data_IF_760718038976
#
_entry.id   IF_760718038976
#
_cell.length_a   1.000
_cell.length_b   1.000
_cell.length_c   1.000
_cell.angle_alpha   90.00
_cell.angle_beta   90.00
_cell.angle_gamma   90.00
#
_symmetry.space_group_name_H-M   'P 1'
#
loop_
_entity.id
_entity.type
_entity.pdbx_description
1 polymer ?
#
# COMPACT_ATOMS: atom_id res chain seq x y z
N UNK A 1 24.27 2.63 -4.30
CA UNK A 1 23.18 3.11 -4.60
C UNK A 1 21.74 2.94 -4.36
N UNK A 2 20.94 3.64 -3.61
CA UNK A 2 20.03 2.92 -2.64
C UNK A 2 18.91 2.11 -3.62
N UNK A 3 18.37 0.87 -2.72
CA UNK A 3 17.38 0.34 -3.63
C UNK A 3 16.01 0.90 -2.98
N UNK A 4 15.68 1.95 -3.63
CA UNK A 4 14.48 2.90 -3.93
C UNK A 4 13.51 1.70 -3.72
N UNK A 5 13.03 1.37 -3.00
CA UNK A 5 11.52 0.51 -2.42
C UNK A 5 10.96 1.11 -3.30
N UNK A 6 10.42 1.75 -5.12
CA UNK A 6 10.23 2.27 -5.65
C UNK A 6 8.12 1.98 -5.00
N UNK A 7 7.74 2.51 -4.02
CA UNK A 7 6.22 2.49 -3.93
C UNK A 7 5.84 3.20 -5.14
N UNK A 8 4.94 2.32 -6.07
CA UNK A 8 4.06 2.76 -7.03
C UNK A 8 3.68 3.98 -6.95
N UNK A 9 3.85 5.26 -7.62
CA UNK A 9 3.43 7.03 -7.00
C UNK A 9 1.85 6.94 -7.28
N UNK A 10 1.42 5.71 -7.22
CA UNK A 10 -0.05 5.68 -7.32
C UNK A 10 -0.64 4.86 -7.09
N UNK A 11 -1.62 4.71 -6.09
CA UNK A 11 -2.36 3.67 -5.49
C UNK A 11 -3.85 3.52 -7.27
N UNK A 12 -3.29 1.74 -7.40
CA UNK A 12 -4.40 1.38 -8.60
C UNK A 12 -5.34 1.51 -8.66
N UNK A 13 -6.46 2.54 -8.03
CA UNK A 13 -7.43 3.60 -7.98
C UNK A 13 -6.90 4.76 -9.26
N UNK A 14 -5.98 4.95 -9.09
CA UNK A 14 -5.38 6.49 -9.61
C UNK A 14 -5.22 7.30 -8.93
N UNK A 15 -5.50 6.94 -7.49
CA UNK A 15 -4.77 8.61 -6.83
C UNK A 15 -3.48 8.08 -6.11
N UNK A 16 -3.05 9.76 -6.00
CA UNK A 16 -1.57 10.16 -6.12
C UNK A 16 -1.16 10.69 -4.64
N UNK A 17 -2.66 11.04 -3.85
CA UNK A 17 -2.30 11.67 -2.60
C UNK A 17 -2.87 10.68 -1.54
N UNK A 18 -2.27 10.80 -0.33
CA UNK A 18 -2.32 9.94 0.79
C UNK A 18 -2.09 8.67 0.80
N UNK A 19 -0.56 8.39 0.14
CA UNK A 19 -0.55 6.80 -0.24
C UNK A 19 0.18 6.45 1.02
N UNK A 20 -0.55 5.00 1.40
CA UNK A 20 0.04 4.25 2.69
C UNK A 20 0.57 3.11 2.09
N UNK A 21 1.57 2.24 2.65
CA UNK A 21 1.98 0.95 2.08
C UNK A 21 1.27 -0.03 2.93
N UNK A 22 1.69 -1.29 2.26
CA UNK A 22 0.78 -2.45 3.30
C UNK A 22 2.06 -2.97 4.29
N UNK A 23 1.61 -3.59 5.17
CA UNK A 23 2.33 -4.28 6.19
C UNK A 23 3.79 -5.16 5.45
N UNK A 24 2.96 -6.03 3.94
CA UNK A 24 4.46 -6.59 3.55
C UNK A 24 5.28 -5.32 2.57
N UNK A 25 4.77 -4.67 2.33
CA UNK A 25 5.25 -2.84 1.33
C UNK A 25 5.49 -3.55 0.09
N UNK A 26 4.99 -4.66 -0.43
CA UNK A 26 4.64 -4.58 -1.71
C UNK A 26 3.49 -3.87 -2.33
N UNK A 27 2.79 -3.05 -1.57
CA UNK A 27 1.57 -2.66 -2.10
C UNK A 27 1.52 -1.03 -1.57
N UNK A 28 1.17 0.05 -2.98
CA UNK A 28 0.76 0.96 -1.99
C UNK A 28 -0.36 1.68 -2.55
N UNK A 29 -0.88 1.85 -1.47
CA UNK A 29 -2.52 2.25 -1.57
C UNK A 29 -2.96 3.36 -1.10
N UNK A 30 -4.00 4.40 -1.38
CA UNK A 30 -4.94 5.87 -0.76
C UNK A 30 -5.53 5.32 0.43
N UNK A 31 -5.99 6.00 1.06
CA UNK A 31 -6.37 5.44 2.63
C UNK A 31 -7.94 5.02 2.32
N UNK A 32 -8.60 5.18 1.42
CA UNK A 32 -9.69 4.17 0.67
C UNK A 32 -9.67 3.04 0.36
N UNK A 33 -8.76 3.02 -0.85
CA UNK A 33 -8.62 1.52 -1.13
C UNK A 33 -7.77 0.50 0.33
N UNK A 34 -7.03 1.31 0.90
CA UNK A 34 -6.16 0.62 2.04
C UNK A 34 -7.43 0.09 2.92
N UNK A 35 -8.16 0.84 3.56
CA UNK A 35 -8.86 0.88 4.05
C UNK A 35 -10.53 0.04 3.82
N UNK A 36 -10.41 -0.01 2.73
CA UNK A 36 -11.86 -1.56 2.07
C UNK A 36 -10.56 -2.71 1.92
N UNK A 37 -9.31 -2.91 1.47
CA UNK A 37 -8.64 -3.91 1.64
C UNK A 37 -8.46 -4.48 3.27
N UNK A 38 -8.16 -3.70 4.00
CA UNK A 38 -8.69 -4.20 5.71
C UNK A 38 -9.39 -4.67 6.07
N UNK A 39 -10.51 -4.28 6.11
CA UNK A 39 -11.83 -4.75 6.12
C UNK A 39 -12.39 -5.65 5.53
N UNK A 40 -11.99 -6.07 4.39
CA UNK A 40 -12.03 -7.26 3.32
C UNK A 40 -10.83 -8.08 3.63
N UNK A 41 -9.75 -7.97 4.31
CA UNK A 41 -8.71 -8.87 4.65
C UNK A 41 -8.49 -9.80 3.77
N UNK A 42 -8.02 -8.67 2.89
CA UNK A 42 -7.53 -9.04 1.39
C UNK A 42 -6.44 -9.15 1.45
N UNK A 43 -5.62 -10.14 0.45
CA UNK A 43 -4.44 -10.74 0.79
C UNK A 43 -3.48 -9.63 -0.71
N UNK A 44 -2.31 -9.33 -0.19
CA UNK A 44 -1.34 -8.91 -1.30
C UNK A 44 -1.13 -10.25 -2.17
N UNK A 45 -1.30 -9.00 -3.60
CA UNK A 45 -0.99 -9.92 -4.31
C UNK A 45 0.23 -10.85 -4.89
N UNK A 46 1.08 -10.04 -4.49
CA UNK A 46 2.85 -10.42 -4.86
C UNK A 46 3.18 -11.48 -3.32
N UNK A 47 2.63 -11.61 -2.19
CA UNK A 47 3.00 -11.84 -1.67
C UNK A 47 2.00 -13.08 -0.41
N UNK A 48 0.60 -12.68 -0.85
CA UNK A 48 -0.35 -13.51 -0.24
C UNK A 48 -0.91 -13.44 1.18
N UNK A 49 -0.07 -12.19 1.40
CA UNK A 49 -0.18 -11.59 3.17
C UNK A 49 -1.21 -11.09 3.23
N UNK A 50 -1.73 -11.51 4.20
CA UNK A 50 -3.30 -10.50 4.86
C UNK A 50 -3.41 -8.57 4.90
N UNK A 51 -3.29 -8.37 4.12
CA UNK A 51 -3.93 -6.78 4.75
C UNK A 51 -4.75 -6.06 5.75
N UNK A 52 -3.96 -6.26 7.13
CA UNK A 52 -4.50 -6.07 8.08
C UNK A 52 -4.63 -4.38 8.52
N UNK A 53 -3.23 -3.93 8.23
CA UNK A 53 -2.98 -2.68 8.52
C UNK A 53 -2.21 -1.64 7.57
N UNK A 54 -2.06 -1.00 7.05
CA UNK A 54 -1.59 -0.03 6.59
C UNK A 54 -0.70 1.04 7.63
N UNK A 55 0.62 1.33 6.79
CA UNK A 55 1.80 1.99 7.04
C UNK A 55 1.73 3.34 6.42
N UNK A 56 1.41 4.42 6.94
CA UNK A 56 1.66 5.95 6.51
C UNK A 56 3.27 5.86 5.76
N UNK A 57 3.35 6.50 4.42
CA UNK A 57 4.51 6.41 3.87
C UNK A 57 4.74 8.06 4.33
N UNK A 58 5.55 8.48 5.07
CA UNK A 58 6.08 9.61 4.81
C UNK A 58 6.96 10.11 3.75
N UNK A 59 6.96 10.43 2.84
CA UNK A 59 7.93 10.81 1.90
C UNK A 59 8.51 12.43 2.79
N UNK A 60 10.11 12.03 3.18
CA UNK A 60 10.66 13.09 3.76
C UNK A 60 11.41 13.69 2.71
#
# INVERSE_FOLDING_TARGET
>A
MSIDLILKPSCICGSTVELYGSTCKHMTLCLNCGKTMAENRAKCYECGTPITQLIRVRSL
#
